data_IF_890284829934
#
_entry.id   IF_890284829934
#
_cell.length_a   1.000
_cell.length_b   1.000
_cell.length_c   1.000
_cell.angle_alpha   90.00
_cell.angle_beta   90.00
_cell.angle_gamma   90.00
#
_symmetry.space_group_name_H-M   'P 1'
#
loop_
_entity.id
_entity.type
_entity.pdbx_description
1 polymer ?
#
# COMPACT_ATOMS: atom_id res chain seq x y z
N UNK A 1 -10.01 -23.24 -15.56
CA UNK A 1 -9.89 -24.93 -14.89
C UNK A 1 -8.41 -24.86 -14.19
N UNK A 2 -8.86 -25.81 -13.35
CA UNK A 2 -7.18 -25.86 -12.57
C UNK A 2 -6.10 -27.32 -13.21
N UNK A 3 -5.30 -27.63 -13.80
CA UNK A 3 -4.77 -28.62 -14.28
C UNK A 3 -3.11 -28.62 -13.54
N UNK A 4 -2.73 -29.82 -13.32
CA UNK A 4 -1.53 -29.94 -12.65
C UNK A 4 -0.63 -30.98 -14.34
N UNK A 5 0.54 -30.28 -14.35
CA UNK A 5 1.09 -30.90 -15.77
C UNK A 5 2.42 -31.47 -14.81
N UNK A 6 2.66 -31.88 -15.87
CA UNK A 6 4.21 -33.01 -15.06
C UNK A 6 4.96 -32.38 -14.39
N UNK A 7 5.40 -31.01 -14.07
CA UNK A 7 6.43 -30.14 -13.83
C UNK A 7 5.18 -30.17 -12.16
N UNK A 8 4.43 -29.55 -12.06
CA UNK A 8 3.41 -29.03 -11.33
C UNK A 8 3.07 -30.60 -10.41
N UNK A 9 2.89 -31.38 -10.67
CA UNK A 9 2.64 -32.75 -10.13
C UNK A 9 4.22 -33.28 -9.66
N UNK A 10 4.93 -33.06 -9.95
CA UNK A 10 6.06 -33.45 -9.73
C UNK A 10 6.83 -32.25 -8.68
N UNK A 11 6.71 -30.95 -8.50
CA UNK A 11 6.86 -30.32 -7.65
C UNK A 11 5.76 -30.54 -6.52
N UNK A 12 4.20 -30.55 -6.15
CA UNK A 12 3.44 -31.16 -5.75
C UNK A 12 4.22 -32.68 -4.60
N UNK A 13 4.50 -33.61 -5.72
CA UNK A 13 4.85 -34.83 -4.69
C UNK A 13 6.71 -34.09 -4.25
N UNK A 14 7.54 -33.53 -4.73
CA UNK A 14 8.54 -33.05 -3.71
C UNK A 14 8.07 -32.43 -2.33
N UNK A 15 7.38 -31.71 -2.54
CA UNK A 15 6.67 -30.64 -1.89
C UNK A 15 5.45 -31.58 -0.40
N UNK A 16 4.90 -32.73 -1.06
CA UNK A 16 4.30 -33.23 0.56
C UNK A 16 5.71 -34.24 0.75
N UNK A 17 6.03 -34.89 -0.19
CA UNK A 17 6.68 -36.55 0.12
C UNK A 17 8.13 -36.41 0.67
N UNK A 18 8.74 -35.22 -0.32
CA UNK A 18 10.26 -34.81 -0.14
C UNK A 18 10.88 -36.01 -1.02
N UNK A 19 10.14 -36.89 -2.45
CA UNK A 19 10.68 -37.53 -3.06
C UNK A 19 10.12 -37.38 -4.42
N UNK A 20 10.76 -37.02 -5.89
CA UNK A 20 10.40 -36.40 -6.88
C UNK A 20 9.86 -38.23 -7.84
N UNK A 21 9.06 -37.52 -8.58
CA UNK A 21 8.54 -38.92 -9.95
C UNK A 21 9.25 -38.77 -10.65
N UNK A 22 9.50 -39.91 -10.91
CA UNK A 22 10.42 -40.44 -12.67
C UNK A 22 9.15 -40.30 -13.49
N UNK A 23 9.54 -40.22 -15.25
CA UNK A 23 8.87 -40.19 -15.60
C UNK A 23 7.50 -41.22 -15.85
N UNK A 24 8.46 -42.66 -15.57
CA UNK A 24 7.22 -43.64 -15.70
C UNK A 24 6.09 -43.67 -14.55
N UNK A 25 6.44 -43.06 -13.65
CA UNK A 25 5.66 -43.00 -11.85
C UNK A 25 4.43 -41.93 -12.36
N UNK A 26 4.90 -40.82 -13.23
CA UNK A 26 4.03 -40.07 -13.65
C UNK A 26 3.27 -40.55 -14.67
N UNK A 27 3.72 -41.01 -15.65
CA UNK A 27 2.85 -41.98 -16.36
C UNK A 27 1.63 -43.32 -15.74
N UNK A 28 1.98 -43.66 -14.75
CA UNK A 28 1.36 -44.75 -14.08
C UNK A 28 0.45 -44.06 -12.98
N UNK A 29 0.86 -42.51 -12.78
CA UNK A 29 -0.49 -41.96 -12.33
C UNK A 29 -1.86 -41.82 -12.94
N UNK A 30 -1.44 -41.12 -14.16
CA UNK A 30 -2.45 -40.47 -15.14
C UNK A 30 -2.86 -41.61 -15.78
N UNK A 31 -2.26 -43.24 -16.01
CA UNK A 31 -3.09 -44.01 -16.43
C UNK A 31 -4.24 -44.24 -15.24
N UNK A 32 -3.83 -44.36 -13.96
CA UNK A 32 -4.46 -45.05 -13.23
C UNK A 32 -5.97 -43.54 -13.07
N UNK A 33 -6.03 -42.36 -13.52
CA UNK A 33 -7.08 -41.50 -13.21
C UNK A 33 -7.75 -41.97 -14.89
N UNK A 34 -6.78 -42.00 -16.20
CA UNK A 34 -7.39 -42.11 -17.23
C UNK A 34 -8.65 -43.74 -17.52
N UNK A 35 -8.09 -44.51 -16.76
CA UNK A 35 -8.68 -45.94 -16.48
C UNK A 35 -10.35 -45.49 -15.84
N UNK A 36 -10.45 -44.68 -15.18
CA UNK A 36 -11.84 -44.83 -14.54
C UNK A 36 -12.44 -43.29 -14.61
N UNK A 37 -11.95 -42.23 -15.21
CA UNK A 37 -11.91 -40.73 -15.42
C UNK A 37 -11.38 -40.54 -16.50
N UNK A 38 -11.32 -40.85 -18.10
CA UNK A 38 -10.80 -40.34 -19.30
C UNK A 38 -10.66 -38.83 -19.27
N UNK A 39 -11.73 -38.12 -18.90
CA UNK A 39 -11.99 -36.50 -19.17
C UNK A 39 -11.50 -35.78 -18.20
N UNK A 40 -10.59 -36.99 -17.51
CA UNK A 40 -10.29 -36.07 -16.43
C UNK A 40 -8.35 -35.71 -16.34
N UNK A 41 -8.38 -36.04 -17.69
CA UNK A 41 -7.00 -36.11 -18.02
C UNK A 41 -6.91 -35.11 -19.66
N UNK A 42 -6.73 -33.53 -19.08
CA UNK A 42 -6.66 -32.72 -20.10
C UNK A 42 -5.52 -32.24 -20.57
N UNK A 43 -5.18 -32.22 -22.05
CA UNK A 43 -3.37 -31.92 -22.48
C UNK A 43 -2.54 -32.40 -21.51
N UNK A 44 -2.41 -33.55 -21.38
CA UNK A 44 -1.18 -34.59 -20.79
C UNK A 44 -1.39 -33.95 -19.37
N UNK A 45 -1.86 -33.11 -18.78
CA UNK A 45 -2.29 -32.84 -17.33
C UNK A 45 -3.72 -33.54 -16.56
N UNK A 46 -3.75 -33.20 -15.14
CA UNK A 46 -4.31 -33.71 -14.30
C UNK A 46 -5.28 -32.52 -13.83
N UNK A 47 -6.61 -32.66 -14.35
CA UNK A 47 -7.65 -31.89 -13.94
C UNK A 47 -8.01 -32.36 -12.59
N UNK A 48 -8.98 -31.20 -11.97
CA UNK A 48 -9.10 -31.41 -10.61
C UNK A 48 -10.04 -32.73 -9.99
N UNK A 49 -10.99 -33.28 -11.35
CA UNK A 49 -11.68 -34.12 -10.93
C UNK A 49 -10.76 -35.70 -10.82
N UNK A 50 -9.73 -35.68 -11.75
CA UNK A 50 -8.85 -36.85 -11.52
C UNK A 50 -8.00 -36.63 -10.00
N UNK A 51 -7.50 -35.49 -9.38
CA UNK A 51 -7.09 -35.34 -8.49
C UNK A 51 -7.51 -35.77 -7.38
N UNK A 52 -9.18 -35.16 -6.95
CA UNK A 52 -9.59 -35.89 -6.41
C UNK A 52 -9.80 -37.59 -6.13
N UNK A 53 -9.80 -38.01 -7.53
CA UNK A 53 -10.30 -39.47 -7.73
C UNK A 53 -8.87 -40.09 -7.27
N UNK A 54 -7.93 -39.95 -7.20
CA UNK A 54 -6.39 -40.52 -6.94
C UNK A 54 -6.44 -40.51 -5.31
N UNK A 55 -7.01 -39.17 -4.58
CA UNK A 55 -7.26 -39.05 -3.22
C UNK A 55 -8.47 -40.40 -2.64
N UNK A 56 -9.19 -40.06 -3.64
CA UNK A 56 -10.24 -41.66 -2.92
C UNK A 56 -9.97 -42.93 -3.16
N UNK A 57 -8.88 -43.04 -4.62
CA UNK A 57 -8.19 -44.52 -4.52
C UNK A 57 -7.28 -44.49 -3.41
N UNK A 58 -6.49 -43.94 -2.80
CA UNK A 58 -5.70 -44.27 -1.89
C UNK A 58 -6.38 -44.52 -0.77
N UNK A 59 -7.50 -43.69 0.10
CA UNK A 59 -8.42 -44.03 0.73
C UNK A 59 -9.03 -45.36 0.59
N UNK A 60 -9.10 -45.84 -0.51
CA UNK A 60 -10.25 -47.21 -0.72
C UNK A 60 -9.24 -48.16 -0.46
N UNK A 61 -7.77 -48.05 -1.19
CA UNK A 61 -6.88 -48.80 -0.80
C UNK A 61 -6.11 -49.02 0.56
N UNK A 62 -6.47 -48.13 1.71
CA UNK A 62 -6.45 -48.38 3.37
C UNK A 62 -5.19 -47.21 3.39
N UNK A 63 -4.59 -46.54 2.32
CA UNK A 63 -3.38 -46.26 2.41
C UNK A 63 -3.83 -44.49 2.82
N UNK A 64 -4.47 -44.21 3.42
CA UNK A 64 -5.71 -42.74 4.03
C UNK A 64 -4.23 -41.86 4.60
N UNK A 65 -3.42 -42.22 4.99
CA UNK A 65 -2.44 -41.74 5.59
C UNK A 65 -1.45 -40.57 4.44
N UNK A 66 -1.47 -40.95 3.29
CA UNK A 66 -1.34 -40.23 2.14
C UNK A 66 -2.25 -39.33 2.25
N UNK A 67 -3.21 -39.03 2.06
CA UNK A 67 -4.24 -37.96 2.13
C UNK A 67 -3.89 -37.16 3.20
N UNK A 68 -3.74 -37.62 4.37
CA UNK A 68 -3.51 -37.13 5.65
C UNK A 68 -2.16 -35.95 5.70
N UNK A 69 -0.99 -36.95 4.93
CA UNK A 69 0.00 -36.63 5.05
C UNK A 69 -0.15 -34.93 3.83
N UNK A 70 -0.79 -34.66 2.80
CA UNK A 70 -0.65 -33.65 2.02
C UNK A 70 -1.56 -32.75 2.69
N UNK A 71 -2.96 -33.14 3.31
CA UNK A 71 -3.70 -32.00 4.19
C UNK A 71 -2.98 -31.47 5.66
N UNK A 72 -1.78 -32.12 5.83
CA UNK A 72 -1.22 -31.71 7.39
C UNK A 72 -0.17 -30.68 6.55
N UNK A 73 0.50 -31.48 5.66
CA UNK A 73 1.42 -29.96 4.83
C UNK A 73 0.70 -28.79 4.43
N UNK A 74 -0.16 -29.08 3.71
CA UNK A 74 -0.92 -27.19 3.63
C UNK A 74 -1.95 -27.01 4.77
N UNK A 75 -1.16 -27.29 5.98
CA UNK A 75 -1.46 -26.72 7.32
C UNK A 75 -3.03 -27.28 7.86
N UNK A 76 -3.55 -28.35 7.16
CA UNK A 76 -4.79 -28.22 8.13
C UNK A 76 -4.85 -29.62 9.20
N UNK A 77 -5.81 -29.22 9.89
CA UNK A 77 -5.53 -30.57 11.28
C UNK A 77 -6.40 -31.51 11.60
N UNK A 78 -7.26 -32.05 12.30
CA UNK A 78 -8.19 -33.22 12.00
C UNK A 78 -9.54 -33.30 12.02
N UNK A 79 -10.06 -31.55 11.85
CA UNK A 79 -11.15 -31.31 11.76
C UNK A 79 -11.41 -30.77 10.27
N UNK A 80 -10.25 -30.69 9.80
CA UNK A 80 -10.06 -30.67 8.03
C UNK A 80 -10.27 -28.64 8.50
N UNK A 81 -9.88 -28.17 9.54
CA UNK A 81 -9.81 -27.01 9.14
C UNK A 81 -8.02 -26.43 8.75
N UNK A 82 -7.87 -25.16 8.79
CA UNK A 82 -6.42 -24.37 8.64
C UNK A 82 -6.06 -24.52 9.85
N UNK A 83 -5.28 -24.85 10.15
CA UNK A 83 -4.94 -24.72 12.12
C UNK A 83 -4.35 -23.14 12.52
N UNK A 84 -4.58 -22.66 13.54
CA UNK A 84 -4.40 -21.50 13.99
C UNK A 84 -3.18 -20.51 13.67
N UNK A 85 -2.03 -21.80 13.79
CA UNK A 85 -1.12 -21.39 13.64
C UNK A 85 -0.20 -21.71 12.33
N UNK A 86 -0.67 -22.02 11.65
CA UNK A 86 -0.87 -22.06 9.73
C UNK A 86 -1.36 -20.57 9.53
N UNK A 87 -2.52 -20.10 10.11
CA UNK A 87 -2.65 -18.96 9.50
C UNK A 87 -2.43 -17.96 10.06
N UNK A 88 -1.73 -17.72 11.35
CA UNK A 88 -1.28 -16.50 12.51
C UNK A 88 -0.49 -17.31 13.01
N UNK A 89 0.78 -16.71 12.97
CA UNK A 89 2.03 -16.78 13.55
C UNK A 89 2.31 -15.54 14.24
N UNK A 90 2.31 -15.45 15.66
CA UNK A 90 2.40 -14.27 16.48
C UNK A 90 3.62 -13.34 16.57
N UNK A 91 3.22 -11.99 15.79
CA UNK A 91 4.18 -10.97 15.32
C UNK A 91 4.42 -9.99 16.54
N UNK A 92 5.59 -9.82 17.25
CA UNK A 92 5.35 -8.54 17.96
C UNK A 92 5.91 -7.47 17.51
N UNK A 93 5.21 -5.95 16.98
CA UNK A 93 5.69 -4.91 16.56
C UNK A 93 5.93 -4.26 17.62
N UNK A 94 7.05 -3.45 18.03
CA UNK A 94 6.80 -2.33 19.42
C UNK A 94 6.66 -0.95 18.65
N UNK A 95 6.21 -0.51 19.77
CA UNK A 95 6.29 1.24 19.88
C UNK A 95 7.17 1.76 19.31
N UNK A 96 6.41 2.81 18.13
CA UNK A 96 7.20 3.44 16.82
C UNK A 96 7.95 2.50 15.65
N UNK A 97 7.48 1.64 15.60
CA UNK A 97 7.77 0.56 14.40
C UNK A 97 6.58 0.03 13.37
N UNK A 98 6.63 0.21 12.53
CA UNK A 98 5.71 -0.09 11.46
C UNK A 98 5.74 -1.69 10.94
N UNK A 99 4.95 -2.54 9.93
CA UNK A 99 5.19 -3.08 8.91
C UNK A 99 5.04 -3.09 7.45
N UNK A 100 6.10 -3.80 7.29
CA UNK A 100 6.26 -4.08 5.98
C UNK A 100 6.21 -5.04 5.39
N UNK A 101 6.09 -4.88 4.02
CA UNK A 101 6.75 -6.95 2.86
C UNK A 101 7.97 -6.69 2.95
N UNK A 102 8.50 -7.84 2.95
CA UNK A 102 10.07 -7.96 2.53
C UNK A 102 10.21 -7.93 1.05
N UNK A 103 11.37 -7.93 0.59
CA UNK A 103 11.45 -8.51 -0.91
C UNK A 103 11.01 -9.76 -1.42
N UNK A 104 10.35 -10.67 -0.53
CA UNK A 104 10.31 -11.92 -0.27
C UNK A 104 8.71 -12.10 -0.86
N UNK A 105 7.88 -10.86 0.29
CA UNK A 105 6.55 -10.56 0.12
C UNK A 105 6.38 -10.33 -0.92
N UNK A 106 6.91 -9.31 -1.68
CA UNK A 106 6.45 -8.35 -2.80
C UNK A 106 6.75 -9.34 -3.74
N UNK A 107 8.26 -9.90 -4.15
CA UNK A 107 7.78 -10.88 -5.34
C UNK A 107 6.69 -12.21 -5.71
N UNK A 108 6.33 -12.56 -4.10
CA UNK A 108 5.11 -12.84 -3.83
C UNK A 108 4.05 -13.00 -4.49
N UNK A 109 3.58 -11.82 -4.21
CA UNK A 109 2.14 -10.96 -4.78
C UNK A 109 2.35 -10.48 -5.83
N UNK A 110 3.85 -9.85 -6.49
CA UNK A 110 3.58 -9.45 -8.00
C UNK A 110 3.54 -11.08 -8.63
N UNK A 111 4.27 -12.01 -8.46
CA UNK A 111 3.71 -13.35 -9.07
C UNK A 111 2.23 -13.96 -8.87
N UNK A 112 1.10 -13.32 -7.80
CA UNK A 112 0.55 -13.85 -7.65
C UNK A 112 -0.39 -12.77 -8.90
N UNK A 113 -0.35 -11.73 -8.75
CA UNK A 113 -1.18 -10.63 -9.64
C UNK A 113 -0.90 -11.23 -11.20
N UNK A 114 0.67 -11.49 -11.41
CA UNK A 114 0.86 -11.80 -12.96
C UNK A 114 0.66 -13.39 -13.41
N UNK A 115 0.08 -13.93 -12.37
CA UNK A 115 -0.42 -15.19 -12.58
C UNK A 115 -2.46 -15.33 -13.07
N UNK A 116 -2.87 -14.23 -12.48
CA UNK A 116 -4.14 -13.87 -12.35
C UNK A 116 -4.61 -12.80 -13.61
N UNK A 117 -3.82 -12.37 -13.80
CA UNK A 117 -4.02 -11.09 -14.89
C UNK A 117 -3.84 -12.19 -16.38
N UNK A 118 -5.00 -12.69 -16.87
CA UNK A 118 -4.92 -13.65 -17.48
C UNK A 118 -5.30 -13.44 -18.98
N UNK A 119 -5.60 -12.35 -19.35
CA UNK A 119 -5.68 -11.39 -20.35
C UNK A 119 -4.34 -10.09 -20.28
N UNK A 120 -3.43 -10.24 -19.80
CA UNK A 120 -2.25 -9.07 -19.65
C UNK A 120 -2.25 -7.57 -20.05
N UNK A 121 -3.67 -7.31 -19.56
CA UNK A 121 -3.90 -5.96 -19.41
C UNK A 121 -3.63 -5.23 -18.28
N UNK A 122 -2.77 -5.86 -17.46
CA UNK A 122 -1.95 -4.83 -16.52
C UNK A 122 -2.94 -4.49 -15.42
N UNK A 123 -4.03 -5.22 -15.23
CA UNK A 123 -5.37 -4.96 -14.45
C UNK A 123 -5.59 -6.12 -13.95
N UNK A 124 -6.31 -6.21 -12.87
CA UNK A 124 -7.29 -7.50 -12.51
C UNK A 124 -9.06 -6.85 -12.44
N UNK A 125 -9.60 -7.69 -13.51
CA UNK A 125 -11.01 -7.54 -13.23
C UNK A 125 -11.43 -8.29 -12.27
N UNK A 126 -13.14 -7.92 -12.31
CA UNK A 126 -13.65 -8.79 -10.79
C UNK A 126 -13.98 -10.29 -10.83
N UNK A 127 -13.54 -10.65 -12.20
CA UNK A 127 -13.21 -12.13 -12.71
C UNK A 127 -12.21 -13.03 -11.72
N UNK A 128 -11.05 -12.12 -12.52
CA UNK A 128 -9.93 -12.37 -12.22
C UNK A 128 -9.74 -12.22 -10.46
N UNK A 129 -10.28 -11.40 -10.21
CA UNK A 129 -9.94 -10.95 -8.39
C UNK A 129 -10.87 -12.19 -7.63
N UNK A 130 -11.73 -12.55 -8.14
CA UNK A 130 -12.79 -13.06 -7.36
C UNK A 130 -11.75 -14.92 -7.84
N UNK A 131 -11.50 -14.83 -8.76
CA UNK A 131 -10.39 -16.08 -8.94
C UNK A 131 -8.93 -16.12 -8.02
N UNK A 132 -8.35 -15.04 -8.12
CA UNK A 132 -7.35 -14.79 -7.17
C UNK A 132 -8.08 -15.17 -5.46
N UNK A 133 -9.00 -14.64 -5.44
CA UNK A 133 -9.20 -14.80 -3.74
C UNK A 133 -10.08 -16.02 -3.33
N UNK A 134 -10.49 -16.87 -4.71
CA UNK A 134 -11.42 -17.53 -4.48
C UNK A 134 -10.87 -18.89 -3.25
N UNK A 135 -9.44 -18.73 -2.99
CA UNK A 135 -9.00 -19.87 -1.71
C UNK A 135 -8.86 -18.91 -0.66
N UNK A 136 -9.47 -18.07 -0.60
CA UNK A 136 -9.45 -17.78 0.93
C UNK A 136 -11.09 -17.56 1.71
N UNK A 137 -11.22 -17.69 2.92
CA UNK A 137 -12.03 -17.69 3.93
C UNK A 137 -13.57 -16.97 3.51
N UNK A 138 -12.78 -16.09 3.59
CA UNK A 138 -13.81 -14.65 3.28
C UNK A 138 -13.26 -13.97 1.98
N UNK A 139 -13.58 -13.11 1.23
CA UNK A 139 -13.52 -12.56 -0.03
C UNK A 139 -12.89 -11.01 0.52
N UNK A 140 -11.72 -10.68 0.54
CA UNK A 140 -10.93 -9.17 1.20
C UNK A 140 -11.14 -8.04 0.71
N UNK A 141 -11.62 -8.30 -1.11
CA UNK A 141 -11.65 -7.47 -1.86
C UNK A 141 -12.94 -6.69 -1.70
N UNK A 142 -13.03 -5.38 -0.77
CA UNK A 142 -14.46 -5.28 -0.38
C UNK A 142 -14.76 -3.76 -1.42
N UNK A 143 -15.87 -3.02 -1.93
CA UNK A 143 -16.03 -1.54 -2.33
C UNK A 143 -14.95 -0.68 -1.09
N UNK A 144 -15.13 -0.76 -0.39
CA UNK A 144 -14.49 -0.03 0.51
C UNK A 144 -12.73 0.41 0.25
N UNK A 145 -12.39 -0.84 0.08
CA UNK A 145 -10.89 -1.50 -0.52
C UNK A 145 -10.65 -0.89 -1.69
N UNK A 146 -11.81 -1.22 -2.80
CA UNK A 146 -11.26 0.05 -4.24
C UNK A 146 -11.68 1.25 -4.25
N UNK A 147 -11.65 1.79 -2.99
CA UNK A 147 -11.77 3.30 -2.73
C UNK A 147 -10.28 3.78 -1.73
N UNK A 148 -9.46 3.13 -1.49
CA UNK A 148 -8.11 3.24 -1.08
C UNK A 148 -6.92 3.12 -1.77
N UNK A 149 -7.04 2.40 -2.98
CA UNK A 149 -6.22 2.00 -4.31
C UNK A 149 -6.78 2.78 -5.32
N UNK A 150 -5.45 2.79 -6.12
CA UNK A 150 -5.63 2.90 -7.33
C UNK A 150 -6.48 2.14 -8.11
N UNK A 151 -7.45 2.34 -8.89
CA UNK A 151 -8.18 1.53 -10.22
C UNK A 151 -8.22 2.24 -11.32
N UNK A 152 -8.47 1.51 -12.73
CA UNK A 152 -8.54 2.01 -14.02
C UNK A 152 -9.85 2.64 -14.28
N UNK A 153 -10.14 2.89 -15.46
CA UNK A 153 -11.62 3.73 -15.87
C UNK A 153 -12.43 2.87 -15.82
N UNK A 154 -12.50 1.57 -15.91
CA UNK A 154 -13.47 0.40 -15.33
C UNK A 154 -13.62 0.19 -14.42
N UNK A 155 -12.70 0.50 -13.21
CA UNK A 155 -13.04 0.16 -11.93
C UNK A 155 -12.09 -0.61 -11.85
N UNK A 156 -11.87 -1.45 -12.65
CA UNK A 156 -10.69 -2.78 -12.28
C UNK A 156 -9.22 -2.21 -11.36
N UNK A 157 -8.90 -3.27 -10.78
CA UNK A 157 -8.17 -2.92 -10.16
C UNK A 157 -6.15 -2.89 -10.62
N UNK A 158 -5.71 -2.03 -10.75
CA UNK A 158 -4.19 -1.78 -11.37
C UNK A 158 -2.99 -2.59 -11.11
N UNK A 159 -1.65 -3.29 -11.54
CA UNK A 159 -0.91 -3.25 -11.07
C UNK A 159 -0.10 -2.76 -9.49
N UNK A 160 -0.41 -1.20 -9.82
CA UNK A 160 0.44 -0.31 -8.64
C UNK A 160 -0.81 -0.52 -7.41
N UNK A 161 -2.46 -0.58 -7.95
CA UNK A 161 -3.77 -0.43 -6.69
C UNK A 161 -3.48 -1.61 -5.91
N UNK A 162 -3.17 -3.35 -6.94
CA UNK A 162 -2.83 -3.96 -6.46
C UNK A 162 -1.74 -4.19 -5.03
N UNK A 163 -0.43 -3.92 -5.56
CA UNK A 163 0.54 -3.91 -4.97
C UNK A 163 0.06 -2.64 -3.58
N UNK A 164 -0.24 -1.56 -3.98
CA UNK A 164 -1.05 -0.96 -2.73
C UNK A 164 -1.34 -0.78 -2.41
N UNK A 165 -2.17 -2.16 -2.14
CA UNK A 165 -3.65 -2.87 -1.58
C UNK A 165 -2.92 -4.13 -0.39
N UNK A 166 -1.89 -4.26 -0.84
CA UNK A 166 -1.01 -5.13 0.09
C UNK A 166 -0.39 -4.60 1.13
N UNK A 167 0.29 -3.39 0.59
CA UNK A 167 0.81 -2.21 1.28
C UNK A 167 0.22 -1.96 2.51
N UNK A 168 -0.74 -1.42 2.16
CA UNK A 168 -1.80 -0.56 3.10
C UNK A 168 -2.50 -1.86 3.89
N UNK A 169 -2.14 -3.02 3.54
CA UNK A 169 -3.01 -4.30 4.11
C UNK A 169 -2.18 -4.74 5.33
N UNK A 170 -0.98 -4.51 5.27
CA UNK A 170 0.59 -5.06 5.67
C UNK A 170 0.30 -3.95 6.61
N UNK A 171 0.54 -2.51 6.29
CA UNK A 171 0.83 -1.43 7.41
C UNK A 171 -0.52 -1.44 8.55
N UNK A 172 -1.90 -1.88 8.16
CA UNK A 172 -2.80 -1.16 9.11
C UNK A 172 -3.36 -2.47 9.60
N UNK A 173 -2.70 -3.55 8.80
CA UNK A 173 -3.43 -5.03 9.41
C UNK A 173 -2.68 -6.43 9.10
N UNK A 174 -1.68 -6.44 9.96
CA UNK A 174 -0.93 -7.31 9.55
C UNK A 174 -0.97 -8.51 9.72
N UNK A 175 -1.84 -8.75 10.58
CA UNK A 175 -2.43 -10.76 10.97
C UNK A 175 -3.63 -10.77 9.61
N UNK A 176 -4.16 -9.89 9.18
CA UNK A 176 -5.14 -10.24 7.72
C UNK A 176 -3.81 -10.32 6.90
N UNK A 177 -2.48 -9.82 6.81
CA UNK A 177 -1.90 -10.18 5.83
C UNK A 177 -1.13 -11.37 5.82
N UNK A 178 -0.77 -11.64 6.93
CA UNK A 178 -0.48 -13.25 7.33
C UNK A 178 -1.43 -14.43 6.96
N UNK A 179 -2.78 -13.89 7.09
CA UNK A 179 -3.72 -15.06 7.30
C UNK A 179 -4.06 -14.93 5.58
N UNK A 180 -4.07 -13.82 4.42
CA UNK A 180 -4.31 -14.09 3.57
C UNK A 180 -3.08 -14.47 2.99
N UNK A 181 -1.69 -14.18 2.89
CA UNK A 181 -0.64 -14.92 2.91
C UNK A 181 -0.53 -16.57 3.15
N UNK A 182 -1.30 -17.42 3.95
CA UNK A 182 -1.34 -18.56 4.32
C UNK A 182 -2.23 -19.01 3.24
N UNK A 183 -3.38 -18.73 2.63
CA UNK A 183 -4.52 -19.17 2.08
C UNK A 183 -3.90 -19.09 0.77
N UNK A 184 -3.15 -18.42 0.12
CA UNK A 184 -2.32 -18.24 -0.93
C UNK A 184 -1.37 -18.93 -0.96
N UNK A 185 -0.93 -19.46 -0.23
CA UNK A 185 0.07 -20.72 -0.69
C UNK A 185 1.49 -20.00 -0.17
N UNK A 186 1.83 -18.68 0.13
CA UNK A 186 3.19 -18.38 0.78
C UNK A 186 3.75 -19.65 1.38
N UNK A 187 3.09 -20.22 2.55
CA UNK A 187 3.98 -21.40 2.87
C UNK A 187 4.35 -22.53 2.28
N UNK A 188 4.12 -22.83 0.73
CA UNK A 188 4.56 -23.64 -0.03
C UNK A 188 5.98 -23.43 -0.34
N UNK A 189 6.86 -22.18 -0.39
CA UNK A 189 7.88 -21.83 -0.90
C UNK A 189 8.59 -21.78 0.61
N UNK A 190 7.44 -21.13 1.87
CA UNK A 190 8.07 -20.62 2.74
C UNK A 190 8.30 -21.20 4.46
N UNK A 191 9.03 -21.02 5.46
CA UNK A 191 8.84 -21.35 6.39
C UNK A 191 7.60 -21.01 6.85
N UNK A 192 7.17 -19.96 6.95
CA UNK A 192 5.96 -18.79 8.17
C UNK A 192 5.76 -17.61 6.80
N UNK A 193 4.57 -17.29 6.94
CA UNK A 193 4.16 -15.77 6.34
C UNK A 193 5.33 -14.68 7.31
N UNK A 194 5.88 -14.99 8.39
CA UNK A 194 7.07 -13.92 9.16
C UNK A 194 8.43 -13.80 7.76
N UNK A 195 8.15 -14.84 7.01
CA UNK A 195 9.42 -14.54 5.92
C UNK A 195 8.80 -13.20 4.81
N UNK A 196 7.67 -12.89 4.84
CA UNK A 196 7.06 -11.78 4.17
C UNK A 196 6.88 -10.88 4.69
N UNK A 197 7.32 -10.48 6.09
CA UNK A 197 7.04 -9.05 7.04
C UNK A 197 8.03 -8.76 7.36
N UNK A 198 8.51 -7.48 7.25
CA UNK A 198 9.66 -6.83 8.01
C UNK A 198 8.93 -5.63 8.98
N UNK A 199 9.63 -5.82 10.04
CA UNK A 199 9.29 -4.45 11.02
C UNK A 199 9.99 -3.73 11.45
N UNK A 200 9.75 -2.40 10.82
CA UNK A 200 10.81 -1.58 10.67
C UNK A 200 11.37 -1.44 11.84
N UNK A 201 12.40 -0.45 12.23
CA UNK A 201 13.11 0.23 13.45
C UNK A 201 12.30 1.20 13.64
N UNK A 202 12.30 1.61 15.16
CA UNK A 202 12.12 2.79 15.86
C UNK A 202 12.66 4.33 15.01
N UNK A 203 11.00 4.66 14.65
CA UNK A 203 11.08 5.83 13.67
C UNK A 203 12.07 6.90 14.67
N UNK A 204 12.06 6.88 16.14
CA UNK A 204 12.78 7.63 16.74
C UNK A 204 14.47 8.00 16.23
N UNK A 205 14.75 6.45 16.36
CA UNK A 205 15.77 6.31 15.55
C UNK A 205 16.24 6.68 13.84
N UNK A 206 15.62 6.80 13.12
CA UNK A 206 15.56 7.72 11.67
C UNK A 206 15.67 8.87 12.19
N UNK A 207 14.59 9.53 13.04
CA UNK A 207 14.61 11.23 13.08
C UNK A 207 15.89 11.17 13.56
N UNK A 208 16.76 10.86 14.72
CA UNK A 208 18.13 11.07 15.29
C UNK A 208 19.26 11.01 14.52
N UNK A 209 19.18 9.53 13.40
CA UNK A 209 20.23 9.35 12.47
C UNK A 209 20.23 10.65 11.21
N UNK A 210 18.68 10.87 10.41
CA UNK A 210 18.19 11.50 9.88
C UNK A 210 18.24 10.68 8.36
N UNK A 211 18.04 8.94 8.52
CA UNK A 211 17.88 8.36 7.29
C UNK A 211 16.86 7.60 7.72
N UNK A 212 16.07 6.68 7.17
CA UNK A 212 15.15 5.86 7.03
C UNK A 212 15.07 4.47 5.90
N UNK A 213 14.92 4.05 6.32
CA UNK A 213 15.07 2.68 5.17
C UNK A 213 13.46 2.21 4.77
N UNK A 214 12.51 2.56 5.39
CA UNK A 214 11.09 2.37 5.11
C UNK A 214 10.66 3.13 3.80
N UNK A 215 9.81 2.29 3.45
CA UNK A 215 8.88 2.59 2.12
C UNK A 215 7.67 2.96 2.47
N UNK A 216 7.25 3.04 3.29
CA UNK A 216 5.70 3.48 3.47
C UNK A 216 6.17 4.82 4.90
N UNK A 217 5.25 5.30 4.33
CA UNK A 217 5.20 7.21 5.00
C UNK A 217 3.26 7.46 5.35
N UNK A 218 3.38 8.06 6.80
CA UNK A 218 2.04 8.22 7.00
C UNK A 218 2.03 9.30 7.09
N UNK A 219 0.33 9.96 6.35
CA UNK A 219 0.31 11.62 6.23
C UNK A 219 -1.07 11.54 6.81
N UNK A 220 -1.14 12.55 8.10
CA UNK A 220 -2.76 12.79 8.43
C UNK A 220 -3.21 14.03 7.53
N UNK A 221 -4.18 13.83 7.04
CA UNK A 221 -4.83 14.76 6.57
C UNK A 221 -6.19 15.24 7.22
N UNK A 222 -6.04 16.76 8.17
CA UNK A 222 -6.52 17.45 9.28
C UNK A 222 -7.19 18.65 8.85
N UNK A 223 -8.57 19.11 9.19
CA UNK A 223 -9.45 20.34 8.64
C UNK A 223 -10.52 20.27 8.97
N UNK A 224 -11.35 21.14 9.42
CA UNK A 224 -12.89 21.54 9.75
C UNK A 224 -13.69 20.29 8.47
N UNK A 225 -15.05 20.42 9.04
CA UNK A 225 -15.86 19.20 8.06
C UNK A 225 -15.79 20.52 6.46
N UNK A 226 -16.46 20.10 6.06
CA UNK A 226 -16.50 20.67 4.44
C UNK A 226 -14.57 21.03 3.92
N UNK A 227 -14.09 21.08 4.25
CA UNK A 227 -12.83 21.63 4.04
C UNK A 227 -11.97 20.91 2.65
N UNK A 228 -12.64 20.01 2.06
CA UNK A 228 -12.40 19.04 0.88
C UNK A 228 -11.02 18.16 1.13
N UNK A 229 -11.27 17.65 2.10
CA UNK A 229 -10.69 16.08 2.55
C UNK A 229 -10.56 15.38 1.77
N UNK A 230 -11.61 14.59 1.89
CA UNK A 230 -11.98 13.66 0.79
C UNK A 230 -11.83 13.98 -0.51
N UNK A 231 -11.61 14.97 -1.27
CA UNK A 231 -11.29 15.09 -2.13
C UNK A 231 -9.69 15.49 -2.70
N UNK A 232 -9.14 15.90 -1.65
CA UNK A 232 -7.67 15.92 -1.38
C UNK A 232 -7.15 14.35 -1.48
N UNK A 233 -7.55 13.42 -0.38
CA UNK A 233 -7.19 12.36 -0.47
C UNK A 233 -7.69 11.51 -1.80
N UNK A 234 -8.73 11.38 -2.39
CA UNK A 234 -8.71 10.82 -3.27
C UNK A 234 -8.40 11.24 -4.76
N UNK A 235 -7.92 12.16 -4.54
CA UNK A 235 -7.33 12.95 -5.83
C UNK A 235 -6.13 11.82 -6.40
N UNK A 236 -5.17 11.99 -4.94
CA UNK A 236 -4.19 11.02 -4.95
C UNK A 236 -4.40 9.54 -5.86
N UNK A 237 -5.46 9.14 -5.87
CA UNK A 237 -6.15 8.05 -6.72
C UNK A 237 -6.35 8.25 -8.27
N UNK A 238 -5.90 9.33 -8.59
CA UNK A 238 -6.37 9.83 -9.85
C UNK A 238 -7.76 10.33 -10.67
N UNK A 239 -8.53 10.29 -9.07
CA UNK A 239 -10.12 10.58 -9.31
C UNK A 239 -10.87 12.24 -9.09
N UNK A 240 -11.50 12.14 -9.89
CA UNK A 240 -12.31 13.45 -10.28
C UNK A 240 -12.97 13.74 -9.35
N UNK A 241 -13.46 15.15 -9.56
CA UNK A 241 -14.82 15.37 -8.46
C UNK A 241 -15.78 14.80 -8.92
N UNK A 242 -15.86 14.73 -10.08
CA UNK A 242 -17.30 13.76 -10.44
C UNK A 242 -17.52 11.87 -10.35
N UNK A 243 -15.78 11.82 -10.08
CA UNK A 243 -16.08 10.64 -9.91
C UNK A 243 -16.62 10.19 -7.82
N UNK A 244 -15.76 11.05 -7.64
CA UNK A 244 -15.63 11.13 -6.40
C UNK A 244 -17.49 11.13 -5.39
N UNK A 245 -18.05 12.40 -6.47
CA UNK A 245 -19.52 12.47 -6.02
C UNK A 245 -20.36 11.52 -6.15
N UNK A 246 -19.85 10.00 -7.21
CA UNK A 246 -20.51 9.04 -7.77
C UNK A 246 -20.71 7.90 -6.48
N UNK A 247 -19.43 8.12 -5.63
CA UNK A 247 -18.93 7.47 -4.60
C UNK A 247 -20.03 7.24 -3.73
N UNK A 248 -20.59 6.09 -3.35
CA UNK A 248 -21.71 6.36 -1.60
C UNK A 248 -20.57 6.51 -0.45
N UNK A 249 -20.95 7.30 0.50
CA UNK A 249 -20.18 7.51 1.29
C UNK A 249 -19.94 6.53 2.17
N UNK A 250 -20.72 5.30 2.06
CA UNK A 250 -20.22 3.96 3.14
C UNK A 250 -19.12 3.33 2.60
N UNK A 251 -18.88 3.50 1.35
CA UNK A 251 -18.12 2.60 0.57
C UNK A 251 -16.44 3.93 0.58
N UNK A 252 -16.42 5.08 0.89
CA UNK A 252 -15.61 5.60 0.80
C UNK A 252 -14.47 5.44 2.77
N UNK A 253 -13.29 5.06 2.39
CA UNK A 253 -12.59 4.81 3.33
C UNK A 253 -11.89 6.30 3.49
N UNK A 254 -11.77 6.22 4.89
CA UNK A 254 -11.03 7.88 5.78
C UNK A 254 -9.26 7.19 4.76
N UNK A 255 -8.95 6.03 4.67
CA UNK A 255 -7.41 5.55 4.13
C UNK A 255 -7.32 5.80 2.63
N UNK A 256 -6.13 6.18 1.83
CA UNK A 256 -6.17 6.08 0.64
C UNK A 256 -4.58 5.95 0.72
N UNK A 257 -4.40 5.02 -0.32
CA UNK A 257 -2.52 4.79 -0.51
C UNK A 257 -2.64 4.93 -2.22
N UNK A 258 -0.97 5.11 -2.13
CA UNK A 258 -0.57 5.23 -3.76
C UNK A 258 1.29 5.57 -3.69
N UNK A 259 1.98 5.11 -4.88
CA UNK A 259 3.34 5.33 -5.10
C UNK A 259 4.01 6.64 -5.48
N UNK A 260 4.59 6.82 -4.96
CA UNK A 260 5.12 8.39 -5.46
C UNK A 260 7.40 8.51 -5.28
N UNK A 261 7.59 8.97 -6.31
CA UNK A 261 8.91 9.15 -6.41
C UNK A 261 9.56 10.07 -5.77
N UNK A 262 10.31 9.35 -5.12
CA UNK A 262 11.28 10.86 -4.09
C UNK A 262 12.64 10.25 -3.86
N UNK A 263 13.58 11.42 -5.02
CA UNK A 263 14.91 11.12 -5.37
C UNK A 263 15.50 9.66 -6.58
N UNK A 264 14.17 9.14 -7.19
CA UNK A 264 14.32 8.21 -8.00
C UNK A 264 13.93 6.89 -7.70
N UNK A 265 13.57 7.02 -5.70
CA UNK A 265 13.25 5.41 -4.99
C UNK A 265 11.54 5.29 -5.10
N UNK A 266 10.99 4.94 -4.93
CA UNK A 266 9.74 4.46 -5.49
C UNK A 266 9.18 4.30 -3.48
N UNK A 267 8.46 5.37 -3.28
CA UNK A 267 7.86 5.21 -1.91
C UNK A 267 6.51 4.90 -1.62
N UNK A 268 5.61 4.35 -0.24
CA UNK A 268 4.42 4.36 -0.41
C UNK A 268 3.64 5.51 0.50
N UNK A 269 2.48 6.87 -0.03
CA UNK A 269 2.10 8.01 0.64
C UNK A 269 0.79 7.39 1.33
N UNK A 270 0.22 6.70 2.61
CA UNK A 270 -0.53 6.57 3.31
C UNK A 270 -1.18 7.92 3.37
N UNK A 271 -2.47 8.35 2.98
CA UNK A 271 -3.49 9.54 3.23
C UNK A 271 -4.42 9.16 4.49
N UNK A 272 -4.47 9.47 5.54
CA UNK A 272 -5.55 8.81 6.46
C UNK A 272 -6.70 10.69 6.77
N UNK A 273 -7.75 10.53 5.73
CA UNK A 273 -8.94 11.36 6.53
C UNK A 273 -8.97 11.62 8.18
N UNK A 274 -8.32 12.68 8.91
CA UNK A 274 -9.03 12.32 10.27
C UNK A 274 -10.02 13.26 10.21
N UNK A 275 -11.41 12.24 10.90
CA UNK A 275 -12.82 12.95 11.21
C UNK A 275 -12.59 13.05 12.54
N UNK A 276 -12.59 14.32 13.06
CA UNK A 276 -12.80 14.84 14.37
C UNK A 276 -14.23 15.03 14.77
N UNK A 277 -14.94 13.75 15.38
CA UNK A 277 -16.10 13.53 15.84
C UNK A 277 -16.31 13.89 17.03
N UNK A 278 -15.21 14.56 17.72
CA UNK A 278 -16.02 14.30 19.07
C UNK A 278 -16.03 15.95 19.60
N UNK A 279 -17.17 16.33 19.95
CA UNK A 279 -17.21 17.38 20.37
C UNK A 279 -15.98 18.53 20.94
N UNK A 280 -14.99 17.79 21.65
CA UNK A 280 -13.57 18.48 21.77
C UNK A 280 -12.72 18.54 21.24
N UNK A 281 -12.96 18.18 19.90
CA UNK A 281 -12.40 18.37 18.79
C UNK A 281 -9.99 17.95 19.50
N UNK A 282 -10.51 16.69 19.76
CA UNK A 282 -9.36 16.19 20.50
C UNK A 282 -8.99 14.83 19.55
N UNK A 283 -7.72 15.08 18.86
CA UNK A 283 -7.03 14.30 18.53
C UNK A 283 -6.37 13.28 19.43
N UNK A 284 -6.73 11.65 18.78
CA UNK A 284 -6.40 10.47 19.06
C UNK A 284 -4.21 10.50 19.44
N UNK A 285 -3.62 9.89 20.02
CA UNK A 285 -2.50 9.32 20.18
C UNK A 285 -1.89 8.84 18.79
N UNK A 286 -2.90 8.21 18.31
CA UNK A 286 -2.53 7.69 16.45
C UNK A 286 -2.56 8.77 15.58
N UNK A 287 -3.53 9.96 15.48
CA UNK A 287 -3.75 11.16 15.29
C UNK A 287 -2.73 11.86 15.36
N UNK A 288 -1.89 11.65 16.25
CA UNK A 288 -0.51 12.95 16.70
C UNK A 288 0.37 12.37 15.94
N UNK A 289 0.47 11.30 15.46
CA UNK A 289 1.55 10.47 15.35
C UNK A 289 1.57 10.04 13.64
N UNK A 290 2.33 10.79 13.20
CA UNK A 290 2.43 10.89 11.65
C UNK A 290 3.57 11.13 11.02
N UNK A 291 3.84 10.54 9.92
CA UNK A 291 5.13 11.22 9.15
C UNK A 291 4.97 12.77 8.82
N UNK A 292 4.10 13.13 8.05
CA UNK A 292 4.19 14.38 8.27
C UNK A 292 2.08 14.81 8.31
N UNK A 293 2.10 16.11 8.37
CA UNK A 293 1.08 16.65 9.23
C UNK A 293 0.30 17.68 7.63
N UNK A 294 -0.89 17.16 7.63
CA UNK A 294 -1.51 18.16 6.65
C UNK A 294 -2.92 18.63 6.79
N UNK A 295 -3.04 20.09 6.87
CA UNK A 295 -3.95 21.22 7.71
C UNK A 295 -4.77 22.01 6.70
N UNK A 296 -5.81 21.52 6.61
CA UNK A 296 -6.93 21.80 5.35
C UNK A 296 -7.40 22.65 5.67
N UNK A 297 -7.80 23.99 5.10
CA UNK A 297 -8.84 24.90 5.15
C UNK A 297 -9.17 25.19 3.52
N UNK A 298 -10.54 25.77 3.74
CA UNK A 298 -11.37 26.29 3.12
C UNK A 298 -11.54 27.57 2.38
N UNK A 299 -10.75 27.45 1.49
CA UNK A 299 -10.14 29.53 0.88
C UNK A 299 -11.37 29.83 0.85
N UNK A 300 -12.74 29.60 0.41
CA UNK A 300 -13.72 30.48 0.07
C UNK A 300 -14.32 30.26 1.42
N UNK A 301 -14.26 29.76 2.73
CA UNK A 301 -14.96 29.78 3.79
C UNK A 301 -14.17 30.70 5.21
N UNK A 302 -14.53 31.70 5.29
CA UNK A 302 -13.59 32.89 6.29
C UNK A 302 -13.25 32.06 7.89
N UNK A 303 -14.50 31.20 8.11
CA UNK A 303 -13.70 30.80 9.13
C UNK A 303 -13.28 29.45 9.45
N UNK A 304 -12.61 28.96 8.11
CA UNK A 304 -12.37 27.38 8.08
C UNK A 304 -10.55 27.76 8.45
N UNK A 305 -9.92 27.99 8.60
CA UNK A 305 -8.45 28.64 8.96
C UNK A 305 -8.02 28.11 10.16
N UNK A 306 -8.75 29.38 11.25
CA UNK A 306 -9.29 29.56 12.58
C UNK A 306 -8.64 27.95 13.42
N UNK A 307 -9.91 26.74 12.93
CA UNK A 307 -9.40 25.49 13.12
C UNK A 307 -7.93 24.90 12.81
N UNK A 308 -7.42 25.04 11.47
CA UNK A 308 -6.40 24.71 11.16
C UNK A 308 -4.89 25.13 12.32
N UNK A 309 -5.45 26.47 12.30
CA UNK A 309 -4.06 27.42 12.79
C UNK A 309 -4.68 26.94 14.72
N UNK A 310 -5.57 26.32 15.23
CA UNK A 310 -5.67 25.76 16.56
C UNK A 310 -5.42 24.54 17.17
N UNK A 311 -5.50 23.80 15.69
CA UNK A 311 -4.89 22.56 15.75
C UNK A 311 -3.30 21.91 15.79
N UNK A 312 -2.76 22.86 14.89
CA UNK A 312 -1.18 22.96 14.87
C UNK A 312 -0.77 23.45 15.93
N UNK A 313 -1.14 24.80 17.04
CA UNK A 313 -0.51 25.33 18.31
C UNK A 313 -0.60 24.06 19.15
N UNK A 314 -1.91 23.88 18.83
CA UNK A 314 -2.18 22.70 20.09
C UNK A 314 -1.57 21.44 20.28
N UNK A 315 -1.16 21.08 18.90
CA UNK A 315 -0.46 19.14 19.31
C UNK A 315 0.75 19.77 18.28
N UNK A 316 1.03 20.33 17.41
CA UNK A 316 2.40 20.19 16.42
C UNK A 316 3.12 21.16 16.45
N UNK A 317 2.67 22.06 17.18
CA UNK A 317 4.08 23.52 17.29
C UNK A 317 5.03 22.97 18.33
N UNK A 318 5.84 23.13 17.50
CA UNK A 318 7.46 22.85 18.12
C UNK A 318 7.77 21.26 18.24
N UNK A 319 6.80 20.78 17.53
CA UNK A 319 7.18 19.03 17.56
C UNK A 319 8.18 18.79 16.05
N UNK A 320 8.56 17.48 15.97
CA UNK A 320 9.51 17.18 15.36
C UNK A 320 8.44 17.06 13.84
N UNK A 321 7.46 16.33 13.94
CA UNK A 321 6.78 16.12 12.74
C UNK A 321 6.36 17.49 11.64
N UNK A 322 7.13 17.39 10.38
CA UNK A 322 6.53 18.19 9.24
C UNK A 322 5.09 18.51 9.40
N UNK A 323 4.98 19.66 8.99
CA UNK A 323 3.11 20.20 8.98
C UNK A 323 3.31 21.29 7.30
N UNK A 324 2.26 20.79 6.34
CA UNK A 324 1.53 21.98 5.65
C UNK A 324 0.34 22.59 5.51
N UNK A 325 0.37 23.58 5.15
CA UNK A 325 -1.50 24.31 5.02
C UNK A 325 -1.35 24.08 3.90
N UNK A 326 -2.83 23.44 3.66
CA UNK A 326 -3.19 23.89 2.09
C UNK A 326 -4.69 24.69 2.18
N UNK A 327 -4.32 25.07 0.71
CA UNK A 327 -5.79 26.56 1.17
C UNK A 327 -6.45 24.80 -0.11
N UNK A 328 -7.69 24.93 0.09
CA UNK A 328 -8.65 23.79 -0.97
C UNK A 328 -9.73 25.12 -1.57
N UNK A 329 -10.25 24.61 -2.47
CA UNK A 329 -11.50 25.36 -3.25
C UNK A 329 -11.00 27.07 -3.60
N UNK A 330 -10.09 27.16 -4.29
CA UNK A 330 -8.88 28.32 -4.29
C UNK A 330 -9.56 29.19 -5.64
N UNK A 331 -10.38 28.44 -6.78
CA UNK A 331 -10.76 29.09 -7.33
C UNK A 331 -12.41 29.57 -7.32
N UNK A 332 -12.68 29.53 -6.10
CA UNK A 332 -14.25 30.18 -5.35
C UNK A 332 -13.71 31.64 -5.11
N UNK A 333 -14.44 32.33 -4.41
CA UNK A 333 -14.17 33.78 -3.57
C UNK A 333 -13.09 33.20 -2.41
N UNK A 334 -11.84 33.95 -2.70
CA UNK A 334 -10.93 33.60 -1.70
C UNK A 334 -10.93 34.46 -0.43
N UNK A 335 -12.07 34.26 0.52
CA UNK A 335 -12.23 34.89 1.78
C UNK A 335 -10.94 35.18 2.55
N UNK A 336 -11.22 36.40 3.37
CA UNK A 336 -10.41 37.03 4.03
C UNK A 336 -10.61 35.89 5.56
N UNK A 337 -9.58 35.37 6.03
CA UNK A 337 -9.64 34.75 7.12
C UNK A 337 -10.18 35.64 8.47
N UNK A 338 -10.86 35.03 8.77
CA UNK A 338 -11.29 35.78 10.50
C UNK A 338 -10.58 35.05 11.71
N UNK A 339 -9.22 35.23 11.94
CA UNK A 339 -8.06 34.54 12.56
C UNK A 339 -7.38 35.83 12.73
N UNK A 340 -6.36 35.72 13.69
CA UNK A 340 -5.65 36.97 14.43
C UNK A 340 -4.02 37.16 13.26
N UNK A 341 -4.07 36.26 12.50
CA UNK A 341 -3.03 35.98 11.17
C UNK A 341 -3.65 35.34 9.59
N UNK A 342 -3.33 36.42 8.65
CA UNK A 342 -3.66 35.14 7.39
C UNK A 342 -2.83 34.41 7.20
N UNK A 343 -3.13 32.87 6.64
CA UNK A 343 -2.53 31.74 6.21
C UNK A 343 -0.63 32.34 6.11
N UNK A 344 -0.68 33.03 5.17
CA UNK A 344 0.71 33.12 4.99
C UNK A 344 1.49 33.84 5.85
N UNK A 345 0.61 34.90 6.42
CA UNK A 345 1.91 35.36 7.88
C UNK A 345 1.57 34.21 9.21
N UNK A 346 1.17 33.37 9.22
CA UNK A 346 0.51 32.22 10.58
C UNK A 346 1.58 31.54 9.99
N UNK A 347 2.02 31.17 8.43
CA UNK A 347 2.96 29.87 8.09
C UNK A 347 4.61 30.83 8.26
N UNK A 348 4.90 31.94 7.91
CA UNK A 348 5.97 32.67 8.34
C UNK A 348 6.15 32.49 9.71
N UNK A 349 5.22 32.96 10.47
CA UNK A 349 5.52 33.25 12.16
C UNK A 349 5.96 31.77 12.66
N UNK A 350 5.37 30.52 12.09
CA UNK A 350 5.63 29.34 12.62
C UNK A 350 6.47 28.75 11.81
N UNK A 351 7.65 29.35 11.26
CA UNK A 351 8.49 28.41 9.87
C UNK A 351 8.15 27.50 9.33
N UNK A 352 6.61 27.83 8.75
CA UNK A 352 6.06 26.56 7.95
C UNK A 352 6.42 26.83 6.67
N UNK A 353 5.80 25.85 5.50
CA UNK A 353 5.72 25.84 4.10
C UNK A 353 4.61 27.01 4.31
N UNK A 354 4.84 27.97 3.19
CA UNK A 354 3.89 28.68 2.68
C UNK A 354 2.04 27.70 2.32
N UNK A 355 1.45 28.41 2.33
CA UNK A 355 0.18 27.92 2.01
C UNK A 355 -0.02 27.05 0.50
N UNK A 356 0.03 25.69 0.48
CA UNK A 356 0.02 25.28 -0.71
C UNK A 356 -1.76 25.44 -0.97
N UNK A 357 -1.65 26.27 -2.89
CA UNK A 357 -2.81 26.17 -2.99
C UNK A 357 -3.10 25.20 -3.67
N UNK A 358 -4.09 23.99 -3.30
CA UNK A 358 -4.35 22.94 -4.26
C UNK A 358 -5.92 23.27 -5.08
N UNK A 359 -6.03 23.36 -5.87
CA UNK A 359 -6.87 23.96 -6.85
C UNK A 359 -7.50 21.99 -7.42
N UNK A 360 -8.68 23.46 -8.62
CA UNK A 360 -9.44 21.73 -9.31
C UNK A 360 -8.42 21.51 -10.38
N UNK A 361 -7.75 21.88 -10.63
CA UNK A 361 -6.53 21.26 -11.92
C UNK A 361 -5.70 20.13 -11.16
N UNK A 362 -5.52 19.98 -10.10
CA UNK A 362 -4.78 19.20 -8.85
C UNK A 362 -5.84 17.50 -8.53
N UNK A 363 -7.16 18.16 -8.81
CA UNK A 363 -8.29 17.49 -8.22
C UNK A 363 -7.71 15.65 -9.69
N UNK A 364 -7.59 14.58 -9.29
CA UNK A 364 -7.10 13.92 -10.07
C UNK A 364 -5.88 13.79 -10.47
N UNK A 365 -4.95 14.89 -10.37
CA UNK A 365 -3.79 14.47 -10.71
C UNK A 365 -2.91 13.81 -9.92
N UNK A 366 -2.57 12.59 -9.81
CA UNK A 366 -1.78 11.76 -9.34
C UNK A 366 0.18 12.19 -9.27
N UNK A 367 0.30 12.95 -10.51
CA UNK A 367 1.33 13.57 -10.47
C UNK A 367 1.56 14.68 -9.84
N UNK A 368 0.54 15.27 -9.54
CA UNK A 368 0.55 16.75 -8.63
C UNK A 368 1.67 16.75 -7.73
N UNK A 369 3.03 17.94 -7.66
CA UNK A 369 3.76 17.99 -6.88
C UNK A 369 3.67 18.55 -5.28
N UNK A 370 2.50 18.28 -4.83
CA UNK A 370 1.90 18.12 -3.58
C UNK A 370 2.39 16.86 -3.11
N UNK A 371 2.36 15.81 -3.71
CA UNK A 371 2.30 14.28 -2.83
C UNK A 371 3.43 13.91 -3.16
N UNK A 372 4.20 14.61 -4.05
CA UNK A 372 5.62 14.64 -3.56
C UNK A 372 6.35 15.46 -3.24
N UNK A 373 6.02 16.55 -2.41
CA UNK A 373 6.50 17.57 -1.69
C UNK A 373 6.26 16.58 -0.19
N UNK A 374 4.69 15.84 0.20
CA UNK A 374 4.37 15.78 1.29
C UNK A 374 5.26 14.24 1.44
N UNK A 375 5.56 13.49 0.85
CA UNK A 375 5.97 12.09 0.53
C UNK A 375 7.36 12.48 0.68
N UNK A 376 8.29 13.59 0.02
CA UNK A 376 9.83 14.04 0.24
C UNK A 376 9.90 14.72 2.15
N UNK A 377 8.72 15.74 2.58
CA UNK A 377 8.68 15.76 3.55
C UNK A 377 9.17 14.75 4.78
N UNK A 378 8.36 13.74 4.60
CA UNK A 378 8.05 12.57 5.40
C UNK A 378 9.33 11.73 5.28
N UNK A 379 9.90 11.29 4.49
CA UNK A 379 11.62 10.96 3.94
C UNK A 379 12.43 11.77 4.21
N UNK A 380 12.30 12.89 4.19
CA UNK A 380 13.65 13.55 5.18
C UNK A 380 13.39 14.92 6.15
N UNK A 381 12.49 14.71 7.24
CA UNK A 381 12.09 15.25 8.07
C UNK A 381 12.88 16.22 8.81
N UNK A 382 14.21 16.09 8.38
CA UNK A 382 15.20 17.21 9.16
C UNK A 382 15.41 18.60 7.83
N UNK A 383 15.23 18.25 6.85
CA UNK A 383 15.24 19.24 5.86
C UNK A 383 14.24 20.54 5.40
N UNK A 384 13.71 20.80 6.62
CA UNK A 384 12.35 22.09 6.55
C UNK A 384 12.35 22.78 6.00
N UNK A 385 14.01 23.17 5.80
CA UNK A 385 14.28 24.32 5.33
C UNK A 385 14.96 24.79 3.81
N UNK A 386 14.72 23.01 2.99
CA UNK A 386 15.41 23.05 1.82
C UNK A 386 14.30 22.07 0.77
N UNK A 387 12.84 22.23 1.09
CA UNK A 387 11.93 21.09 0.45
C UNK A 387 10.67 22.79 -0.69
N UNK A 388 11.51 23.89 0.34
CA UNK A 388 11.06 25.38 -0.50
C UNK A 388 11.57 25.44 -2.02
N UNK A 389 12.21 24.60 -2.44
CA UNK A 389 13.11 24.55 -3.72
C UNK A 389 12.04 24.82 -4.71
N UNK A 390 10.79 24.30 -4.87
CA UNK A 390 9.96 24.56 -6.27
C UNK A 390 9.00 25.53 -6.19
N UNK A 391 9.95 26.95 -5.38
CA UNK A 391 9.86 28.07 -6.30
C UNK A 391 11.25 28.10 -7.61
N UNK A 392 11.23 26.94 -8.04
CA UNK A 392 12.53 26.80 -9.08
C UNK A 392 12.14 27.65 -10.38
N UNK A 393 12.55 28.91 -9.83
CA UNK A 393 13.00 29.51 -11.49
C UNK A 393 14.44 30.73 -11.16
N UNK A 394 14.41 30.56 -9.58
CA UNK A 394 15.50 31.68 -9.42
C UNK A 394 16.76 30.65 -8.95
N UNK A 395 16.54 29.38 -7.91
CA UNK A 395 17.67 28.94 -6.78
C UNK A 395 18.40 28.39 -7.84
N UNK A 396 18.13 27.34 -8.86
CA UNK A 396 18.39 26.38 -9.93
C UNK A 396 19.54 27.68 -10.64
N UNK A 397 19.03 28.77 -11.29
CA UNK A 397 19.81 29.71 -11.88
C UNK A 397 21.05 30.00 -10.89
N UNK A 398 20.85 30.57 -9.37
CA UNK A 398 21.82 30.76 -8.69
C UNK A 398 23.54 29.82 -8.70
N UNK A 399 22.39 29.00 -8.47
CA UNK A 399 23.72 27.75 -7.76
C UNK A 399 24.24 27.35 -8.89
N UNK A 400 24.05 27.32 -10.46
CA UNK A 400 24.47 26.44 -11.11
C UNK A 400 25.45 27.85 -12.09
N UNK A 401 25.13 29.06 -11.86
CA UNK A 401 25.42 30.53 -12.09
C UNK A 401 26.66 30.74 -10.97
N UNK A 402 26.89 30.30 -9.47
CA UNK A 402 28.17 30.69 -8.57
C UNK A 402 28.90 29.39 -8.73
N UNK A 403 28.27 27.88 -9.11
CA UNK A 403 29.20 26.89 -9.38
C UNK A 403 30.02 27.15 -10.88
N UNK A 404 29.43 27.45 -11.46
CA UNK A 404 30.36 28.38 -13.23
C UNK A 404 31.25 29.09 -12.99
N UNK A 405 30.94 30.36 -11.95
CA UNK A 405 31.61 31.35 -11.66
C UNK A 405 33.05 30.96 -10.98
N UNK A 406 32.43 29.95 -9.85
CA UNK A 406 33.80 29.39 -8.54
C UNK A 406 34.55 28.43 -9.75
N UNK A 407 34.03 27.86 -10.87
CA UNK A 407 34.96 26.64 -11.48
C UNK A 407 35.76 28.21 -12.36
N UNK A 408 35.26 29.08 -13.08
CA UNK A 408 35.88 30.04 -13.88
C UNK A 408 37.14 30.48 -13.12
N UNK A 409 36.75 30.67 -12.26
CA UNK A 409 37.48 31.54 -11.11
C UNK A 409 39.10 30.61 -10.88
N UNK A 410 38.55 29.49 -10.48
CA UNK A 410 39.50 28.79 -9.91
C UNK A 410 40.60 28.01 -11.32
N UNK A 411 39.64 28.17 -12.84
CA UNK A 411 40.68 27.79 -13.60
C UNK A 411 41.63 29.96 -14.10
N UNK A 412 41.38 30.33 -13.77
CA UNK A 412 42.01 31.65 -14.06
C UNK A 412 42.99 32.26 -12.91
N UNK A 413 42.78 31.45 -11.69
CA UNK A 413 43.80 31.70 -10.86
C UNK A 413 44.76 30.25 -11.05
N UNK A 414 44.69 29.48 -11.45
CA UNK A 414 45.93 28.46 -12.03
C UNK A 414 46.34 28.98 -13.67
N UNK A 415 45.99 30.16 -13.86
CA UNK A 415 46.66 30.69 -14.96
C UNK A 415 47.57 31.77 -15.21
N UNK A 416 47.21 32.31 -13.33
CA UNK A 416 48.48 33.00 -13.18
C UNK A 416 49.63 32.19 -12.28
#
# INVERSE_FOLDING_TARGET
MVFLNDHELNQFQVFVFGVPLNAVAISDVKTAVEEHRKDDIIDNAVALGGFLYLHELFIRRGRHETAWKVLRRFGYDNELQLAVDYLSTPLKVPKGCSTELTDEGLRFITALFEKYDEDRDGCLSPSELQNLFSVCSTNPWTKEASCSVEVNTKGWLTFNGYMSYWILTTFMNVSLTMELLAYLGFNMRHHSQLDAIRVTRDRRLDLLEKRTTRSVFQCHVIGPRNAGKTAFIQSFLGRTLADILSISKKHLSPYVINSVTVKGEVKYLLLHEVDVCSRDEVLTSYEKSADVIVLLYDASNPNSFSYSASIYLRYFYRTKVPCVIIATKVERYEAEQNYEQQPSEFCRTHELPQPIRFREEDIGNVQSDVFTQLATMAVYPHLKRVYFLQDSNLLSKITFGAAVAALAGFLLYKNI
#
